data_IF_235345848273
#
_entry.id   IF_235345848273
#
_cell.length_a   1.000
_cell.length_b   1.000
_cell.length_c   1.000
_cell.angle_alpha   90.00
_cell.angle_beta   90.00
_cell.angle_gamma   90.00
#
_symmetry.space_group_name_H-M   'P 1'
#
loop_
_entity.id
_entity.type
_entity.pdbx_description
1 polymer ?
#
# COMPACT_ATOMS: atom_id res chain seq x y z
N UNK A 1 -10.30 27.38 -80.61
CA UNK A 1 -9.80 28.71 -80.16
C UNK A 1 -8.91 28.84 -79.43
N UNK A 2 -7.25 28.83 -79.32
CA UNK A 2 -5.90 29.27 -79.67
C UNK A 2 -5.28 29.33 -78.91
N UNK A 3 -4.18 28.49 -79.23
CA UNK A 3 -2.76 28.59 -79.54
C UNK A 3 -2.19 30.16 -79.21
N UNK A 4 -0.80 30.02 -78.62
CA UNK A 4 0.11 29.42 -78.97
C UNK A 4 0.86 30.17 -77.52
N UNK A 5 2.26 29.56 -77.45
CA UNK A 5 3.88 29.46 -78.21
C UNK A 5 4.46 30.80 -76.80
N UNK A 6 5.60 30.65 -76.67
CA UNK A 6 6.90 29.50 -77.18
C UNK A 6 7.92 30.24 -75.68
N UNK A 7 8.40 28.97 -75.47
CA UNK A 7 10.25 29.01 -75.13
C UNK A 7 10.98 30.40 -75.15
N UNK A 8 11.63 30.42 -73.99
CA UNK A 8 13.73 30.39 -74.19
C UNK A 8 13.88 30.91 -73.14
N UNK A 9 15.30 29.89 -73.09
CA UNK A 9 16.30 29.88 -73.28
C UNK A 9 16.77 29.89 -71.39
N UNK A 10 17.73 29.01 -70.95
CA UNK A 10 19.06 29.07 -71.10
C UNK A 10 19.82 29.80 -70.25
N UNK A 11 20.72 28.61 -69.11
CA UNK A 11 22.02 29.07 -68.78
C UNK A 11 22.33 30.06 -67.42
N UNK A 12 22.50 29.69 -66.71
CA UNK A 12 23.94 30.01 -65.78
C UNK A 12 23.52 29.93 -64.75
N UNK A 13 24.51 28.20 -64.41
CA UNK A 13 25.72 28.13 -64.35
C UNK A 13 26.67 28.53 -62.88
N UNK A 14 26.33 27.66 -61.44
CA UNK A 14 27.56 27.50 -61.01
C UNK A 14 28.38 28.79 -60.02
N UNK A 15 27.86 28.32 -58.71
CA UNK A 15 29.01 28.77 -58.24
C UNK A 15 28.09 28.96 -56.51
N UNK A 16 27.65 28.03 -55.70
CA UNK A 16 27.38 28.17 -53.86
C UNK A 16 27.49 26.68 -53.42
N UNK A 17 28.34 25.37 -53.59
CA UNK A 17 28.52 24.91 -52.88
C UNK A 17 29.73 24.71 -52.31
N UNK A 18 29.32 25.59 -50.66
CA UNK A 18 30.31 25.70 -49.91
C UNK A 18 29.94 26.38 -48.78
N UNK A 19 28.94 25.92 -47.96
CA UNK A 19 28.92 26.12 -46.61
C UNK A 19 27.35 25.40 -46.05
N UNK A 20 27.62 24.08 -45.81
CA UNK A 20 26.76 23.41 -44.84
C UNK A 20 27.24 22.39 -44.35
N UNK A 21 28.85 22.32 -43.71
CA UNK A 21 29.14 21.40 -43.15
C UNK A 21 29.21 21.99 -41.24
N UNK A 22 28.63 22.63 -41.01
CA UNK A 22 28.61 23.17 -39.66
C UNK A 22 26.78 22.88 -38.56
N UNK A 23 25.69 22.69 -39.68
CA UNK A 23 24.75 22.01 -38.74
C UNK A 23 24.57 20.84 -38.21
N UNK A 24 25.26 19.37 -38.64
CA UNK A 24 24.60 18.42 -38.65
C UNK A 24 25.24 17.93 -36.89
N UNK A 25 26.34 18.63 -36.65
CA UNK A 25 26.44 18.47 -35.16
C UNK A 25 25.84 18.80 -34.00
N UNK A 26 24.88 19.78 -34.03
CA UNK A 26 23.80 20.10 -33.05
C UNK A 26 22.97 19.61 -33.24
N UNK A 27 22.72 19.25 -34.18
CA UNK A 27 20.86 18.47 -34.28
C UNK A 27 21.76 16.82 -33.73
N UNK A 28 22.63 16.57 -33.91
CA UNK A 28 22.66 15.18 -33.39
C UNK A 28 22.71 15.36 -31.87
N UNK A 29 23.84 16.27 -31.36
CA UNK A 29 23.47 16.44 -29.91
C UNK A 29 22.05 16.52 -28.51
N UNK A 30 21.27 17.35 -29.95
CA UNK A 30 19.87 17.53 -29.53
C UNK A 30 19.09 16.51 -29.73
N UNK A 31 18.99 15.20 -30.53
CA UNK A 31 18.36 14.30 -30.73
C UNK A 31 18.69 12.89 -29.55
N UNK A 32 20.40 13.31 -28.87
CA UNK A 32 20.79 12.35 -28.11
C UNK A 32 20.16 12.64 -27.03
N UNK A 33 20.14 13.86 -26.57
CA UNK A 33 19.54 14.71 -25.07
C UNK A 33 17.83 14.33 -25.32
N UNK A 34 17.48 14.30 -26.28
CA UNK A 34 15.94 14.22 -26.15
C UNK A 34 15.32 12.51 -25.99
N UNK A 35 16.37 11.74 -26.10
CA UNK A 35 16.15 10.52 -26.24
C UNK A 35 16.37 9.91 -24.91
N UNK A 36 17.24 10.68 -24.42
CA UNK A 36 17.88 10.06 -22.46
C UNK A 36 16.94 10.56 -21.69
N UNK A 37 15.90 11.79 -22.02
CA UNK A 37 15.22 12.31 -20.69
C UNK A 37 13.69 11.26 -21.10
N UNK A 38 13.68 11.03 -22.56
CA UNK A 38 12.29 9.96 -22.25
C UNK A 38 12.37 8.76 -21.76
N UNK A 39 13.30 8.41 -21.78
CA UNK A 39 13.59 6.46 -21.02
C UNK A 39 13.84 6.83 -19.55
N UNK A 40 14.15 8.00 -19.05
CA UNK A 40 14.42 8.25 -17.36
C UNK A 40 12.70 8.71 -16.63
N UNK A 41 12.06 9.38 -18.02
CA UNK A 41 10.16 9.62 -17.41
C UNK A 41 9.62 8.26 -17.40
N UNK A 42 10.23 7.58 -18.54
CA UNK A 42 9.25 5.78 -18.62
C UNK A 42 9.35 5.21 -17.85
N UNK A 43 10.73 5.49 -17.25
CA UNK A 43 11.44 4.50 -16.13
C UNK A 43 10.78 4.60 -15.00
N UNK A 44 10.61 5.69 -14.52
CA UNK A 44 10.12 6.34 -12.86
C UNK A 44 8.98 6.04 -13.06
N UNK A 45 7.85 6.28 -13.98
CA UNK A 45 6.68 5.78 -13.95
C UNK A 45 6.25 4.01 -13.66
N UNK A 46 7.12 3.44 -14.72
CA UNK A 46 6.74 2.49 -14.92
C UNK A 46 7.22 1.55 -13.26
N UNK A 47 8.13 2.73 -12.41
CA UNK A 47 8.19 2.08 -11.26
C UNK A 47 7.39 2.44 -10.29
N UNK A 48 6.99 3.57 -10.02
CA UNK A 48 5.98 4.05 -9.14
C UNK A 48 4.54 3.03 -9.06
N UNK A 49 4.22 2.59 -10.98
CA UNK A 49 2.81 1.51 -10.90
C UNK A 49 3.38 0.29 -10.20
N UNK A 50 4.64 0.15 -10.31
CA UNK A 50 5.09 -1.10 -9.79
C UNK A 50 5.33 -1.21 -8.05
N UNK A 51 5.57 -0.26 -7.26
CA UNK A 51 5.04 0.08 -6.02
C UNK A 51 4.26 0.76 -5.63
N UNK A 52 2.47 1.19 -6.70
CA UNK A 52 1.55 0.70 -6.51
C UNK A 52 1.19 -0.90 -6.30
N UNK A 53 1.54 -1.19 -7.36
CA UNK A 53 0.83 -2.57 -7.34
C UNK A 53 1.61 -3.53 -5.72
N UNK A 54 2.63 -3.16 -5.98
CA UNK A 54 2.93 -4.69 -4.71
C UNK A 54 2.06 -3.56 -2.96
N UNK A 55 2.23 -2.56 -3.00
CA UNK A 55 1.58 -2.04 -1.51
C UNK A 55 0.14 -2.13 -1.17
N UNK A 56 -0.29 -2.25 -2.72
CA UNK A 56 -2.04 -2.61 -2.67
C UNK A 56 -1.90 -4.04 -2.33
N UNK A 57 -0.69 -4.75 -2.68
CA UNK A 57 -0.90 -6.48 -2.61
C UNK A 57 -0.57 -7.01 -0.85
N UNK A 58 0.06 -6.11 -0.30
CA UNK A 58 0.48 -5.76 0.81
C UNK A 58 -0.32 -5.10 1.35
N UNK A 59 -1.24 -4.36 1.66
CA UNK A 59 -2.15 -3.97 2.14
C UNK A 59 -3.51 -4.95 2.04
N UNK A 60 -4.04 -5.67 1.03
CA UNK A 60 -4.24 -6.52 1.00
C UNK A 60 -4.71 -8.04 1.54
N UNK A 61 -3.21 -8.47 2.09
CA UNK A 61 -3.14 -9.23 2.73
C UNK A 61 -3.07 -9.01 4.21
N UNK A 62 -3.00 -7.89 4.71
CA UNK A 62 -3.17 -7.03 5.86
C UNK A 62 -4.31 -7.13 5.97
N UNK A 63 -5.55 -7.01 5.20
CA UNK A 63 -6.77 -6.62 5.49
C UNK A 63 -7.39 -8.41 5.85
N UNK A 64 -6.84 -9.35 5.02
CA UNK A 64 -7.40 -10.68 4.93
C UNK A 64 -6.44 -11.01 5.89
N UNK A 65 -5.41 -10.80 6.31
CA UNK A 65 -5.36 -11.75 7.85
C UNK A 65 -5.83 -10.91 8.80
N UNK A 66 -6.25 -9.72 9.20
CA UNK A 66 -6.78 -9.17 10.02
C UNK A 66 -8.42 -10.11 10.22
N UNK A 67 -9.00 -9.98 8.78
CA UNK A 67 -10.11 -10.48 8.94
C UNK A 67 -10.01 -11.55 9.33
N UNK A 68 -9.00 -12.95 9.86
CA UNK A 68 -9.07 -13.84 10.13
C UNK A 68 -9.15 -14.01 11.66
N UNK A 69 -8.28 -13.57 12.44
CA UNK A 69 -7.91 -12.83 13.72
C UNK A 69 -9.67 -12.43 13.97
N UNK A 70 -10.48 -11.89 13.11
CA UNK A 70 -11.34 -11.12 13.50
C UNK A 70 -12.96 -12.52 13.53
N UNK A 71 -13.09 -12.59 12.57
CA UNK A 71 -13.82 -14.23 12.32
C UNK A 71 -13.10 -15.37 13.52
N UNK A 72 -12.34 -15.05 14.45
CA UNK A 72 -11.84 -16.08 15.12
C UNK A 72 -12.22 -15.75 16.50
N UNK A 73 -12.74 -14.49 16.57
CA UNK A 73 -12.78 -13.88 17.90
C UNK A 73 -13.15 -14.71 18.90
N UNK A 74 -14.45 -15.28 18.57
CA UNK A 74 -15.06 -16.10 19.64
C UNK A 74 -14.21 -17.37 20.24
N UNK A 75 -13.57 -18.04 18.91
CA UNK A 75 -13.24 -18.84 19.60
C UNK A 75 -11.63 -18.73 20.41
N UNK A 76 -10.69 -17.69 19.78
CA UNK A 76 -9.63 -17.50 21.05
C UNK A 76 -9.80 -16.85 22.06
N UNK A 77 -11.03 -16.43 22.55
CA UNK A 77 -11.42 -15.73 23.92
C UNK A 77 -12.05 -16.82 24.47
N UNK A 78 -12.64 -18.18 24.02
CA UNK A 78 -13.32 -19.33 24.92
C UNK A 78 -12.26 -19.71 25.97
N UNK A 79 -13.46 -19.77 27.48
CA UNK A 79 -11.84 -20.03 27.83
C UNK A 79 -12.51 -20.98 28.45
N UNK A 80 -12.59 -21.85 27.76
CA UNK A 80 -12.90 -23.63 27.81
C UNK A 80 -12.16 -24.87 26.82
N UNK A 81 -12.11 -24.08 26.52
CA UNK A 81 -11.27 -24.68 24.75
C UNK A 81 -9.69 -24.22 25.28
N UNK A 82 -8.30 -25.04 25.21
CA UNK A 82 -7.27 -25.11 25.98
C UNK A 82 -6.48 -24.73 24.48
N UNK A 83 -6.52 -26.05 23.57
CA UNK A 83 -5.95 -25.77 22.48
C UNK A 83 -6.96 -25.72 20.97
N UNK A 84 -6.81 -24.84 20.69
CA UNK A 84 -7.32 -23.86 19.64
C UNK A 84 -7.74 -24.22 18.21
N UNK A 85 -6.58 -24.98 18.13
CA UNK A 85 -6.09 -25.72 16.83
C UNK A 85 -5.77 -24.44 15.74
N UNK A 86 -5.60 -23.13 16.30
CA UNK A 86 -5.27 -21.88 15.67
C UNK A 86 -3.54 -21.94 15.30
N UNK A 87 -2.93 -22.72 14.57
CA UNK A 87 -1.70 -22.47 14.03
C UNK A 87 -0.99 -21.78 12.83
N UNK A 88 -0.61 -21.22 12.87
CA UNK A 88 0.35 -20.01 12.00
C UNK A 88 0.47 -20.57 10.44
N UNK A 89 0.34 -21.78 10.21
CA UNK A 89 0.26 -22.51 9.00
C UNK A 89 -1.13 -22.60 8.58
N UNK A 90 -2.16 -22.81 9.21
CA UNK A 90 -3.86 -22.63 9.15
C UNK A 90 -4.27 -21.00 9.07
N UNK A 91 -3.13 -19.85 9.84
CA UNK A 91 -4.14 -19.34 9.91
C UNK A 91 -3.70 -18.07 8.67
N UNK A 92 -2.44 -18.56 7.76
CA UNK A 92 -2.08 -18.35 6.41
C UNK A 92 -2.83 -18.41 5.13
N UNK A 93 -3.16 -19.75 5.67
CA UNK A 93 -3.85 -20.33 4.70
C UNK A 93 -5.14 -19.46 4.56
N UNK A 94 -5.79 -19.53 5.83
CA UNK A 94 -7.01 -18.59 6.30
C UNK A 94 -6.84 -17.12 5.28
N UNK A 95 -5.99 -16.80 5.66
CA UNK A 95 -5.77 -15.50 5.01
C UNK A 95 -5.21 -15.46 3.57
N UNK A 96 -4.79 -16.27 3.12
CA UNK A 96 -4.74 -16.41 1.66
C UNK A 96 -6.18 -16.91 1.02
N UNK A 97 -6.72 -17.85 1.63
CA UNK A 97 -8.56 -17.71 0.67
C UNK A 97 -9.41 -16.37 0.83
N UNK A 98 -9.39 -15.91 1.78
CA UNK A 98 -9.94 -14.21 2.09
C UNK A 98 -9.07 -13.60 1.06
N UNK A 99 -7.46 -13.36 1.23
CA UNK A 99 -6.73 -12.85 0.29
C UNK A 99 -7.39 -12.91 -1.77
N UNK A 100 -8.00 -14.02 -1.45
CA UNK A 100 -8.42 -14.60 -3.25
C UNK A 100 -9.73 -13.84 -3.29
N UNK A 101 -10.47 -14.51 -2.13
CA UNK A 101 -11.59 -13.81 -2.32
C UNK A 101 -12.02 -12.42 -2.29
N UNK A 102 -11.23 -11.66 -2.39
CA UNK A 102 -11.32 -9.95 -1.95
C UNK A 102 -10.36 -9.86 -3.59
N UNK A 103 -9.63 -10.28 -3.89
CA UNK A 103 -9.25 -9.40 -4.71
C UNK A 103 -9.40 -10.54 -6.21
N UNK A 104 -10.09 -11.71 -6.12
CA UNK A 104 -10.67 -12.47 -7.23
C UNK A 104 -9.41 -13.11 -8.07
N UNK A 105 -8.42 -12.90 -7.59
CA UNK A 105 -6.97 -13.72 -8.13
C UNK A 105 -6.19 -14.45 -6.86
N UNK A 106 -5.51 -15.27 -6.63
CA UNK A 106 -4.60 -16.13 -6.13
C UNK A 106 -3.36 -15.24 -6.07
N UNK A 107 -2.80 -15.19 -5.15
CA UNK A 107 -1.26 -14.14 -5.50
C UNK A 107 -0.47 -15.58 -5.73
N UNK A 108 -0.11 -15.41 -7.55
CA UNK A 108 0.95 -16.19 -8.13
C UNK A 108 2.07 -15.43 -7.81
N UNK A 109 2.91 -15.54 -6.90
CA UNK A 109 4.39 -15.41 -6.78
C UNK A 109 5.45 -15.51 -7.72
N UNK A 110 4.93 -16.50 -9.02
CA UNK A 110 5.74 -16.53 -9.83
C UNK A 110 5.88 -15.87 -10.81
N UNK A 111 4.84 -14.86 -10.95
CA UNK A 111 4.44 -13.52 -11.74
C UNK A 111 5.03 -12.18 -11.01
N UNK A 112 5.32 -12.45 -9.90
CA UNK A 112 6.45 -11.05 -8.86
C UNK A 112 7.82 -11.25 -9.36
N UNK A 113 8.06 -10.22 -9.30
CA UNK A 113 9.36 -9.21 -9.38
C UNK A 113 10.45 -10.03 -8.11
N UNK A 114 11.46 -10.10 -8.15
CA UNK A 114 11.83 -10.84 -6.92
C UNK A 114 11.82 -10.31 -5.73
N UNK A 115 12.24 -8.63 -5.75
CA UNK A 115 11.53 -8.09 -4.37
C UNK A 115 10.22 -7.88 -3.96
N UNK A 116 9.22 -7.92 -5.15
CA UNK A 116 7.63 -8.10 -4.43
C UNK A 116 8.03 -9.12 -3.86
N UNK A 117 8.17 -10.72 -3.92
CA UNK A 117 8.22 -11.39 -3.95
C UNK A 117 8.81 -11.72 -2.40
N UNK A 118 9.90 -10.91 -2.37
CA UNK A 118 10.69 -10.98 -0.74
C UNK A 118 9.86 -10.22 0.08
N UNK A 119 9.50 -9.23 -0.10
CA UNK A 119 8.57 -8.50 0.29
C UNK A 119 6.79 -9.22 0.94
N UNK A 120 6.53 -9.83 -0.48
CA UNK A 120 5.26 -10.72 0.65
C UNK A 120 5.79 -12.34 1.48
N UNK A 121 6.66 -12.42 1.00
CA UNK A 121 7.08 -13.32 1.71
C UNK A 121 7.72 -12.94 3.31
N UNK A 122 7.90 -11.44 3.28
CA UNK A 122 8.39 -11.11 4.40
C UNK A 122 7.08 -11.13 5.28
N UNK A 123 5.87 -10.58 4.71
CA UNK A 123 4.75 -10.31 5.46
C UNK A 123 4.07 -11.79 6.11
N UNK A 124 4.07 -13.18 5.29
CA UNK A 124 3.52 -14.21 5.91
C UNK A 124 4.16 -14.63 6.42
N UNK A 125 6.00 -14.16 6.95
CA UNK A 125 6.72 -14.85 7.84
C UNK A 125 6.06 -13.90 9.19
N UNK A 126 6.33 -12.82 8.95
CA UNK A 126 5.72 -11.91 10.08
C UNK A 126 4.33 -12.42 10.93
N UNK A 127 3.02 -12.69 9.90
CA UNK A 127 1.84 -13.08 10.55
C UNK A 127 2.47 -14.58 11.13
N UNK A 128 3.26 -15.67 10.87
CA UNK A 128 3.26 -16.51 11.36
C UNK A 128 4.26 -16.68 12.68
N UNK A 129 5.49 -15.47 12.68
CA UNK A 129 5.97 -15.45 13.70
C UNK A 129 5.30 -14.67 14.77
N UNK A 130 4.26 -13.63 15.27
CA UNK A 130 3.16 -13.17 15.64
C UNK A 130 2.09 -14.35 16.03
N UNK A 131 1.78 -14.99 15.31
CA UNK A 131 0.92 -16.29 15.80
C UNK A 131 1.59 -17.31 16.74
N UNK A 132 2.13 -17.34 16.41
CA UNK A 132 2.97 -18.90 16.93
C UNK A 132 3.83 -17.99 18.40
N UNK A 133 4.30 -16.41 18.58
CA UNK A 133 4.31 -16.22 19.96
C UNK A 133 3.80 -16.27 20.52
N UNK A 134 2.10 -16.01 19.91
CA UNK A 134 0.92 -16.23 20.72
C UNK A 134 0.01 -17.31 21.46
N UNK A 135 1.05 -17.98 20.55
CA UNK A 135 0.08 -19.82 21.05
C UNK A 135 -0.40 -20.00 22.43
N UNK A 136 0.55 -19.07 23.67
CA UNK A 136 0.29 -19.33 24.95
C UNK A 136 -0.69 -18.42 25.68
N UNK A 137 -1.14 -17.45 25.25
CA UNK A 137 -2.31 -16.51 25.32
C UNK A 137 -3.38 -17.34 24.82
N UNK A 138 -3.61 -17.71 23.55
CA UNK A 138 -4.25 -18.13 22.96
C UNK A 138 -5.29 -19.22 23.11
N UNK A 139 -4.31 -19.86 23.40
CA UNK A 139 -4.73 -21.41 23.93
C UNK A 139 -5.20 -21.19 25.49
N UNK A 140 -4.81 -19.58 26.60
CA UNK A 140 -5.00 -20.25 27.73
C UNK A 140 -6.66 -20.76 28.46
N UNK A 141 -6.44 -21.48 29.14
CA UNK A 141 -7.90 -22.22 29.42
C UNK A 141 -8.17 -20.69 30.76
N UNK A 142 -9.26 -20.58 31.33
CA UNK A 142 -9.78 -19.88 32.11
C UNK A 142 -9.69 -18.38 31.91
N UNK A 143 -9.65 -17.91 30.74
CA UNK A 143 -9.24 -16.58 30.61
C UNK A 143 -10.25 -16.65 29.52
N UNK A 144 -11.46 -15.44 29.13
CA UNK A 144 -11.79 -15.12 28.43
C UNK A 144 -11.53 -13.98 27.35
N UNK A 145 -11.28 -12.67 27.39
CA UNK A 145 -10.72 -11.71 26.42
C UNK A 145 -8.98 -12.14 27.00
N UNK A 146 -8.43 -12.51 25.55
CA UNK A 146 -7.37 -12.73 25.84
C UNK A 146 -6.57 -11.43 24.89
N UNK A 147 -6.79 -10.57 24.66
CA UNK A 147 -6.04 -9.28 23.66
C UNK A 147 -5.46 -9.61 22.81
N UNK A 148 -5.49 -10.57 22.05
CA UNK A 148 -5.39 -10.92 20.81
C UNK A 148 -6.37 -10.70 19.62
N UNK A 149 -6.40 -9.28 19.44
CA UNK A 149 -7.58 -8.87 18.81
C UNK A 149 -7.00 -8.05 17.21
N UNK A 150 -7.54 -7.93 16.35
CA UNK A 150 -7.01 -7.42 14.58
C UNK A 150 -6.25 -6.19 14.88
N UNK A 151 -6.51 -5.29 15.43
CA UNK A 151 -5.71 -4.34 15.93
C UNK A 151 -3.87 -4.52 16.48
N UNK A 152 -4.12 -5.11 17.59
CA UNK A 152 -2.73 -5.60 18.30
C UNK A 152 -2.06 -6.45 17.05
N UNK A 153 -2.99 -7.51 16.54
CA UNK A 153 -2.27 -8.55 15.35
C UNK A 153 -1.34 -7.53 14.47
N UNK A 154 -2.25 -6.59 13.79
CA UNK A 154 -2.00 -5.89 12.62
C UNK A 154 -0.86 -5.25 13.06
N UNK A 155 -0.84 -4.09 14.45
CA UNK A 155 0.36 -3.85 14.70
C UNK A 155 1.58 -4.49 15.24
N UNK A 156 1.65 -5.86 15.84
CA UNK A 156 2.88 -6.86 15.67
C UNK A 156 3.32 -7.63 14.48
N UNK A 157 2.21 -7.60 13.07
CA UNK A 157 2.54 -8.49 12.12
C UNK A 157 3.70 -7.28 11.08
N UNK A 158 3.10 -5.71 11.23
CA UNK A 158 4.01 -4.84 10.48
C UNK A 158 5.14 -4.56 11.38
N UNK A 159 5.54 -4.84 12.64
CA UNK A 159 6.80 -4.34 13.46
C UNK A 159 7.40 -5.99 12.97
N UNK A 160 6.91 -6.82 13.11
CA UNK A 160 8.00 -7.76 12.40
C UNK A 160 8.29 -7.55 10.77
N UNK A 161 6.90 -7.61 10.53
CA UNK A 161 7.64 -6.87 9.00
C UNK A 161 8.78 -6.25 8.57
N UNK A 162 8.76 -5.06 9.33
CA UNK A 162 9.62 -3.68 9.29
C UNK A 162 11.35 -4.38 9.56
N UNK A 163 10.88 -5.15 10.55
CA UNK A 163 12.66 -6.23 10.81
C UNK A 163 12.77 -6.87 9.87
N UNK A 164 12.18 -7.85 9.30
CA UNK A 164 12.31 -8.75 8.19
C UNK A 164 12.87 -7.88 6.71
N UNK A 165 11.90 -7.50 6.42
CA UNK A 165 12.07 -6.44 5.11
C UNK A 165 13.06 -4.76 5.19
N UNK A 166 12.98 -5.13 6.57
CA UNK A 166 14.67 -3.95 7.12
C UNK A 166 14.95 -2.47 6.25
N UNK A 167 15.72 -2.74 5.15
CA UNK A 167 15.33 -1.62 4.20
C UNK A 167 14.60 -1.80 3.21
N UNK A 168 14.01 -2.37 2.97
CA UNK A 168 13.08 -2.14 1.39
C UNK A 168 12.11 -1.89 1.61
N UNK A 169 10.87 -1.99 2.83
CA UNK A 169 9.83 -1.25 2.90
C UNK A 169 9.36 -1.48 4.53
N UNK A 170 7.87 -0.71 4.67
CA UNK A 170 7.62 -0.28 5.71
C UNK A 170 5.97 -0.15 5.75
N UNK A 171 5.49 -1.44 6.75
CA UNK A 171 3.90 -0.93 6.62
C UNK A 171 3.36 -0.44 8.35
N UNK A 172 2.34 0.62 8.29
CA UNK A 172 1.73 0.56 9.79
C UNK A 172 0.03 0.67 9.20
N UNK A 173 -0.61 0.74 10.86
CA UNK A 173 -1.67 0.99 10.52
C UNK A 173 -1.47 2.59 11.46
N UNK A 174 -2.71 3.52 10.80
CA UNK A 174 -2.71 4.57 11.26
C UNK A 174 -3.82 5.41 11.21
N UNK A 175 -4.46 6.54 11.75
CA UNK A 175 -5.61 6.84 11.48
C UNK A 175 -5.76 8.38 12.23
N UNK A 176 -7.14 9.10 11.82
CA UNK A 176 -7.34 10.59 12.57
C UNK A 176 -6.77 10.58 14.12
N UNK A 177 -6.04 11.64 15.03
CA UNK A 177 -5.50 12.07 15.59
C UNK A 177 -6.90 11.48 17.12
N UNK A 178 -7.93 11.52 16.46
CA UNK A 178 -9.48 11.55 17.64
C UNK A 178 -9.34 10.73 17.90
N UNK A 179 -9.11 9.50 16.69
CA UNK A 179 -9.34 7.97 16.16
C UNK A 179 -8.53 7.29 17.02
N UNK A 180 -7.07 7.66 17.53
CA UNK A 180 -5.89 6.95 17.89
C UNK A 180 -5.87 6.39 19.46
N UNK A 181 -5.30 5.39 19.61
CA UNK A 181 -6.11 4.48 20.97
C UNK A 181 -4.47 3.86 21.00
N UNK A 182 -3.51 3.82 20.05
CA UNK A 182 -2.54 3.70 20.30
C UNK A 182 -1.38 4.09 20.30
N UNK A 183 -0.59 4.92 21.00
CA UNK A 183 0.79 6.13 20.37
C UNK A 183 1.27 6.02 19.25
N UNK A 184 1.67 4.68 19.00
CA UNK A 184 2.33 3.91 17.91
C UNK A 184 1.58 4.29 16.89
N UNK A 185 0.07 4.45 16.49
CA UNK A 185 -0.63 4.39 15.49
C UNK A 185 -0.78 6.00 14.88
N UNK A 186 -0.11 6.94 16.05
CA UNK A 186 -0.25 8.12 15.79
C UNK A 186 0.43 8.30 14.02
N UNK A 187 -0.50 9.20 13.43
CA UNK A 187 -0.43 9.77 12.37
C UNK A 187 1.32 10.24 12.24
N UNK A 188 2.21 10.52 11.38
CA UNK A 188 3.17 11.49 10.86
C UNK A 188 2.66 12.81 10.29
N UNK A 189 3.50 13.72 10.46
CA UNK A 189 2.99 14.71 9.68
C UNK A 189 1.99 14.82 8.33
N UNK A 190 2.86 13.93 6.91
CA UNK A 190 2.54 13.82 6.03
C UNK A 190 1.14 13.11 5.97
N UNK A 191 1.12 12.02 6.60
CA UNK A 191 -0.17 10.85 6.77
C UNK A 191 -1.19 11.82 7.78
N UNK A 192 -1.06 12.64 8.55
CA UNK A 192 -1.71 13.69 9.35
C UNK A 192 -2.43 14.52 8.00
N UNK A 193 -1.67 15.42 7.51
CA UNK A 193 -2.32 15.96 6.33
C UNK A 193 -3.24 15.67 5.19
N UNK A 194 -2.62 14.23 4.97
CA UNK A 194 -3.51 13.10 3.77
C UNK A 194 -4.69 13.22 4.60
N UNK A 195 -4.85 12.38 5.78
CA UNK A 195 -6.20 11.80 6.41
C UNK A 195 -6.98 13.63 6.47
N UNK A 196 -6.89 14.62 6.94
CA UNK A 196 -7.59 15.56 7.44
C UNK A 196 -7.64 16.71 5.89
N UNK A 197 -7.24 16.38 5.14
CA UNK A 197 -7.06 17.63 3.65
C UNK A 197 -7.85 16.39 2.66
N UNK A 198 -7.64 15.13 2.77
CA UNK A 198 -8.40 14.33 1.66
C UNK A 198 -9.28 13.15 2.08
N UNK A 199 -8.92 13.02 2.85
CA UNK A 199 -9.31 11.47 3.09
C UNK A 199 -11.22 12.24 4.36
N UNK A 200 -10.89 13.42 5.02
CA UNK A 200 -11.92 13.39 5.80
C UNK A 200 -12.92 14.15 5.01
N UNK A 201 -12.81 14.54 3.68
CA UNK A 201 -13.34 15.24 2.73
C UNK A 201 -14.05 14.90 1.80
N UNK A 202 -15.33 15.58 1.26
CA UNK A 202 -16.35 14.70 0.66
C UNK A 202 -15.38 15.32 -0.84
N UNK A 203 -14.41 15.66 -1.01
CA UNK A 203 -13.52 15.87 -2.74
C UNK A 203 -12.85 14.87 -3.21
N UNK A 204 -12.50 13.84 -1.91
CA UNK A 204 -11.79 12.77 -1.76
C UNK A 204 -12.74 11.68 -3.05
N UNK A 205 -12.07 10.82 -3.61
CA UNK A 205 -13.02 9.89 -4.17
C UNK A 205 -12.59 8.49 -3.19
N UNK A 206 -13.96 7.79 -2.23
CA UNK A 206 -14.23 6.70 -1.11
C UNK A 206 -13.27 5.61 -1.79
N UNK A 207 -12.17 5.24 -0.85
CA UNK A 207 -11.48 4.08 -1.02
C UNK A 207 -10.09 4.33 -1.88
N UNK A 208 -10.18 5.38 -2.91
CA UNK A 208 -9.18 5.74 -3.26
C UNK A 208 -7.44 5.92 -2.17
N UNK A 209 -6.65 5.45 -2.97
CA UNK A 209 -5.33 5.50 -1.94
C UNK A 209 -4.61 7.37 -2.60
N UNK A 210 -3.63 8.23 -1.41
CA UNK A 210 -2.82 8.72 -1.89
C UNK A 210 -1.69 8.24 -2.41
N UNK A 211 -0.97 8.40 -3.36
CA UNK A 211 0.66 8.01 -3.29
C UNK A 211 1.53 9.43 -3.30
N UNK A 212 3.08 9.33 -3.46
CA UNK A 212 3.89 10.08 -3.59
C UNK A 212 5.12 10.08 -3.24
N UNK A 213 6.23 10.34 -3.81
CA UNK A 213 7.51 10.19 -4.21
C UNK A 213 7.93 11.00 -3.33
N UNK A 214 8.66 11.04 -2.08
CA UNK A 214 9.19 12.16 -0.68
C UNK A 214 10.53 11.13 -0.56
N UNK A 215 11.23 12.44 0.19
CA UNK A 215 12.12 12.20 1.44
C UNK A 215 11.93 11.51 2.14
N UNK A 216 12.32 10.28 2.59
CA UNK A 216 11.61 10.24 4.08
C UNK A 216 12.62 9.21 4.49
N UNK A 217 13.13 9.27 5.43
CA UNK A 217 14.33 9.16 6.71
C UNK A 217 16.25 9.44 5.81
N UNK A 218 15.88 10.46 5.17
CA UNK A 218 16.81 10.67 4.02
C UNK A 218 17.13 9.91 3.00
N UNK A 219 16.21 9.09 2.74
CA UNK A 219 16.05 8.33 1.71
C UNK A 219 14.87 8.60 0.74
N UNK A 220 14.71 8.37 -0.65
CA UNK A 220 13.47 8.54 -1.87
C UNK A 220 12.65 7.66 -1.76
N UNK A 221 11.47 7.71 -1.62
CA UNK A 221 10.50 6.77 -1.01
C UNK A 221 9.68 6.64 -1.68
N UNK A 222 8.40 5.73 -1.93
CA UNK A 222 7.33 5.84 -2.37
C UNK A 222 6.32 5.33 -1.11
N UNK A 223 5.57 6.70 -1.06
CA UNK A 223 4.74 6.61 0.18
C UNK A 223 3.41 6.21 -0.56
N UNK A 224 2.24 5.31 0.11
CA UNK A 224 1.07 4.95 -0.32
C UNK A 224 0.30 5.44 1.10
N UNK A 225 -0.88 6.12 1.44
CA UNK A 225 -1.77 6.17 2.27
C UNK A 225 -3.31 5.39 1.39
N UNK A 226 -3.93 4.33 2.19
CA UNK A 226 -4.99 3.59 1.68
C UNK A 226 -6.03 4.17 2.86
N UNK A 227 -7.34 4.64 2.79
CA UNK A 227 -8.30 5.01 3.52
C UNK A 227 -8.43 3.42 4.10
N UNK A 228 -9.03 3.11 5.54
CA UNK A 228 -10.09 2.59 6.05
C UNK A 228 -10.93 2.50 6.50
N UNK A 229 -12.28 1.85 6.48
CA UNK A 229 -13.74 2.33 6.57
C UNK A 229 -14.14 1.61 7.77
N UNK A 230 -15.14 1.91 8.59
CA UNK A 230 -15.48 0.75 9.75
C UNK A 230 -16.52 0.12 8.79
N UNK A 231 -16.44 -1.55 9.07
CA UNK A 231 -17.72 -2.24 8.93
C UNK A 231 -18.37 -2.80 10.10
N UNK A 232 -19.29 -3.60 9.70
CA UNK A 232 -20.10 -4.12 10.83
C UNK A 232 -19.16 -5.39 12.02
N UNK A 233 -17.88 -5.60 11.58
CA UNK A 233 -17.14 -6.07 12.68
C UNK A 233 -16.43 -5.26 13.46
N UNK A 234 -16.35 -3.85 13.14
CA UNK A 234 -15.33 -3.14 14.02
C UNK A 234 -16.62 -2.33 14.70
N UNK A 235 -17.81 -2.18 14.80
CA UNK A 235 -18.50 -1.57 16.06
C UNK A 235 -18.44 -2.28 17.18
N UNK A 236 -18.39 -3.71 17.71
CA UNK A 236 -18.34 -3.95 18.84
C UNK A 236 -17.62 -3.38 19.86
N UNK A 237 -16.36 -2.78 19.20
CA UNK A 237 -15.58 -1.75 20.18
C UNK A 237 -15.31 -0.23 19.51
N UNK A 238 -15.61 0.05 18.55
CA UNK A 238 -15.82 1.44 17.71
C UNK A 238 -17.32 1.96 17.93
N UNK A 239 -18.36 1.11 17.46
CA UNK A 239 -19.78 2.02 17.33
C UNK A 239 -20.54 2.39 18.40
N UNK A 240 -21.69 2.87 18.19
CA UNK A 240 -22.58 3.10 19.86
C UNK A 240 -22.72 2.48 20.52
N UNK A 241 -22.91 3.13 21.63
CA UNK A 241 -23.24 4.57 22.37
C UNK A 241 -21.43 4.97 22.29
N UNK A 242 -21.64 6.25 22.04
CA UNK A 242 -20.25 6.53 22.17
C UNK A 242 -19.70 6.30 23.92
N UNK A 243 -18.77 6.53 24.15
CA UNK A 243 -18.33 6.45 25.55
C UNK A 243 -18.23 5.47 26.14
N UNK A 244 -19.27 4.47 25.87
CA UNK A 244 -19.10 3.20 26.30
C UNK A 244 -18.18 2.17 26.58
N UNK A 245 -17.76 1.79 27.16
CA UNK A 245 -16.47 0.80 27.67
C UNK A 245 -16.57 -0.01 26.64
N UNK A 246 -15.49 -0.41 25.64
CA UNK A 246 -15.90 -1.46 25.24
C UNK A 246 -14.99 -2.86 25.96
N UNK A 247 -14.71 -4.43 25.21
CA UNK A 247 -14.19 -4.97 25.76
C UNK A 247 -12.82 -5.19 25.63
N UNK A 248 -12.23 -4.07 25.86
CA UNK A 248 -10.40 -3.58 25.82
C UNK A 248 -10.57 -2.67 27.02
N UNK A 249 -11.71 -1.78 27.47
CA UNK A 249 -12.27 -1.02 28.57
C UNK A 249 -11.25 0.08 27.80
N UNK A 250 -11.58 0.33 26.79
CA UNK A 250 -11.63 1.44 25.85
C UNK A 250 -12.90 2.26 25.36
N UNK A 251 -13.04 3.63 25.31
CA UNK A 251 -14.18 4.50 25.17
C UNK A 251 -14.74 4.41 23.84
N UNK A 252 -16.08 3.84 23.06
CA UNK A 252 -16.06 3.55 21.59
C UNK A 252 -16.11 5.10 21.28
N UNK A 253 -15.69 5.15 20.19
CA UNK A 253 -16.17 6.53 19.08
C UNK A 253 -17.26 6.71 18.82
N UNK A 254 -17.69 5.74 18.64
CA UNK A 254 -19.67 6.18 17.94
C UNK A 254 -19.69 5.79 16.47
N UNK A 255 -18.10 5.25 16.15
CA UNK A 255 -18.58 5.15 14.51
C UNK A 255 -19.38 4.44 13.96
N UNK A 256 -20.13 4.48 13.15
CA UNK A 256 -20.77 3.71 11.94
C UNK A 256 -20.41 3.32 10.70
N UNK A 257 -21.34 1.95 10.28
CA UNK A 257 -20.32 1.61 9.01
C UNK A 257 -19.84 2.76 7.96
N UNK A 258 -19.06 2.62 6.98
CA UNK A 258 -18.48 3.35 6.22
C UNK A 258 -17.91 4.91 6.59
N UNK A 259 -17.49 4.80 7.84
CA UNK A 259 -17.00 5.98 8.64
C UNK A 259 -15.57 5.84 8.75
N UNK A 260 -14.74 6.55 8.13
CA UNK A 260 -13.13 6.89 8.23
C UNK A 260 -12.77 6.18 9.72
N UNK A 261 -12.17 5.12 9.55
CA UNK A 261 -11.78 4.10 10.66
C UNK A 261 -10.00 5.02 10.84
N UNK A 262 -9.66 5.08 9.89
CA UNK A 262 -8.03 5.20 9.85
C UNK A 262 -7.42 4.84 8.41
N UNK A 263 -6.10 4.58 7.99
CA UNK A 263 -5.29 3.89 6.98
C UNK A 263 -4.48 3.36 7.49
N UNK A 264 -4.03 2.36 6.04
CA UNK A 264 -2.77 1.79 6.32
C UNK A 264 -2.07 2.28 4.94
N UNK A 265 -0.81 2.63 5.92
CA UNK A 265 0.61 3.60 5.57
C UNK A 265 1.80 2.65 4.75
N UNK A 266 1.97 2.85 3.74
CA UNK A 266 3.16 1.78 3.32
C UNK A 266 4.25 2.63 2.55
N UNK A 267 5.37 2.60 3.29
CA UNK A 267 6.59 3.33 2.61
C UNK A 267 7.14 1.98 1.91
N UNK A 268 7.52 2.42 0.44
CA UNK A 268 8.99 1.50 -0.05
C UNK A 268 9.51 2.54 -0.63
N UNK A 269 10.81 1.91 0.06
CA UNK A 269 12.36 2.72 -0.34
C UNK A 269 12.79 2.26 -1.54
N UNK A 270 13.40 3.15 -2.15
CA UNK A 270 14.72 3.33 -3.24
C UNK A 270 15.51 3.42 -3.16
#
# INVERSE_FOLDING_TARGET
>A
MGLDQIQTKTNLCSKAVSTLSGLSSLWKLLLVGALGLGSAMTQTAAAVDADFTIGNKLADMLRASRSVVSANQGLINDPDIGDKQFSSEKFVQAADAIYLKRVGTTLNLSELSERDRRLLDAQRRAMRLVVDDHQAEINRIGVGFKGFIPAIFARLTNEEFGAIAAQEARIRVTAPPDLVRNRKARPDPWEKNILETRFLTSGWPKGKAFTEEVEFEGRLAFRMLLPEYYRESCLACHGTPKGELDITSYPKEGGIVGDLAGAISIVIFR
#
